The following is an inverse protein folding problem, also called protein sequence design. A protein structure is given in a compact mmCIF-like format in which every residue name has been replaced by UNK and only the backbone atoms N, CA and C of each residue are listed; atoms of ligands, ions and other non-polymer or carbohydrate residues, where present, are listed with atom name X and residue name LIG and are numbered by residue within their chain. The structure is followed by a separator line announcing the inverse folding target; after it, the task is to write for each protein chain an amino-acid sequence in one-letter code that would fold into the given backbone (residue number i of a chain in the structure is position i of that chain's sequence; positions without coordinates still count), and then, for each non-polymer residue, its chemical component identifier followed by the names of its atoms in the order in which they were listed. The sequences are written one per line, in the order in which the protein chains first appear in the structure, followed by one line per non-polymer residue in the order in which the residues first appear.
data_IF_776384990196
#
_entry.id   IF_776384990196
#
_cell.length_a   1.000
_cell.length_b   1.000
_cell.length_c   1.000
_cell.angle_alpha   90.00
_cell.angle_beta   90.00
_cell.angle_gamma   90.00
#
_symmetry.space_group_name_H-M   'P 1'
#
loop_
_entity.id
_entity.type
_entity.pdbx_description
1 polymer ?
#
# COMPACT_ATOMS: atom_id res chain seq x y z
N UNK A 1 2.48 11.65 -18.10
CA UNK A 1 1.43 12.47 -17.28
C UNK A 1 0.38 11.48 -16.37
N UNK A 2 -0.45 10.11 -16.88
CA UNK A 2 -1.45 9.81 -16.45
C UNK A 2 -0.38 9.02 -15.01
N UNK A 3 0.59 8.77 -14.85
CA UNK A 3 1.15 7.90 -13.97
C UNK A 3 0.77 8.38 -12.63
N UNK A 4 0.98 9.19 -12.72
CA UNK A 4 1.19 9.57 -11.17
C UNK A 4 -0.05 10.01 -10.71
N UNK A 5 -1.06 10.27 -11.40
CA UNK A 5 -2.44 9.86 -10.90
C UNK A 5 -3.04 9.00 -10.69
N UNK A 6 -2.34 7.93 -10.75
CA UNK A 6 -3.56 6.84 -10.64
C UNK A 6 -2.41 6.22 -9.10
N UNK A 7 -1.41 7.19 -8.28
CA UNK A 7 -1.44 6.97 -6.91
C UNK A 7 -2.00 8.12 -6.16
N UNK A 8 -3.09 7.46 -5.56
CA UNK A 8 -3.92 8.61 -5.19
C UNK A 8 -3.63 8.73 -3.68
N UNK A 9 -3.09 9.32 -2.88
CA UNK A 9 -2.59 9.33 -1.69
C UNK A 9 -2.57 10.80 -0.81
N UNK A 10 -3.30 10.57 -0.02
CA UNK A 10 -3.40 12.04 0.59
C UNK A 10 -2.56 13.12 1.54
N UNK A 11 -2.53 14.18 0.46
CA UNK A 11 -1.44 14.96 0.63
C UNK A 11 -0.23 14.79 2.03
N UNK A 12 -1.34 14.51 3.20
CA UNK A 12 -0.83 14.53 4.54
C UNK A 12 0.34 13.58 4.23
N UNK A 13 -0.02 12.26 3.48
CA UNK A 13 0.98 11.20 3.51
C UNK A 13 2.20 11.21 2.34
N UNK A 14 2.48 12.87 1.95
CA UNK A 14 3.57 12.91 0.66
C UNK A 14 4.83 12.41 1.12
N UNK A 15 5.43 12.46 2.63
CA UNK A 15 6.56 12.54 2.84
C UNK A 15 7.15 11.07 3.16
N UNK A 16 5.80 9.77 3.16
CA UNK A 16 6.16 8.62 2.76
C UNK A 16 6.14 7.86 1.54
N UNK A 17 5.75 8.57 0.79
CA UNK A 17 5.33 7.71 -0.16
C UNK A 17 6.96 7.34 -0.93
N UNK A 18 6.81 6.04 -1.08
CA UNK A 18 7.89 5.41 -2.09
C UNK A 18 7.22 4.33 -2.95
N UNK A 19 8.37 3.91 -3.90
CA UNK A 19 7.36 3.19 -5.36
C UNK A 19 7.34 1.64 -4.46
N UNK A 20 6.36 1.41 -5.02
CA UNK A 20 5.58 0.26 -4.59
C UNK A 20 6.76 -1.41 -5.10
N UNK A 21 7.53 -1.01 -6.15
CA UNK A 21 8.43 -1.91 -6.39
C UNK A 21 8.67 -2.31 -5.33
N UNK A 22 9.36 -1.70 -4.41
CA UNK A 22 10.73 -2.69 -3.42
C UNK A 22 9.75 -2.87 -2.31
N UNK A 23 8.79 -2.95 -2.50
CA UNK A 23 7.46 -3.41 -1.49
C UNK A 23 7.82 -5.03 -1.40
N UNK A 24 7.29 -5.67 -0.17
CA UNK A 24 6.71 -6.88 -0.42
C UNK A 24 6.07 -7.45 0.72
N UNK A 25 4.94 -8.82 0.24
CA UNK A 25 3.74 -8.71 1.16
C UNK A 25 4.53 -9.93 2.31
N UNK A 26 4.38 -9.56 3.38
CA UNK A 26 4.91 -11.03 4.40
C UNK A 26 4.39 -12.41 4.32
N UNK A 27 5.85 -13.00 4.11
CA UNK A 27 5.07 -14.52 3.50
C UNK A 27 4.58 -14.99 4.73
N UNK A 28 5.06 -15.03 5.99
CA UNK A 28 4.38 -15.49 7.08
C UNK A 28 3.08 -15.23 6.96
N UNK A 29 2.62 -13.93 6.27
CA UNK A 29 1.28 -13.32 6.65
C UNK A 29 0.62 -13.78 5.73
N UNK A 30 0.28 -15.10 4.97
CA UNK A 30 -0.23 -15.78 4.17
C UNK A 30 -1.76 -15.76 4.14
N UNK A 31 -2.07 -14.62 4.10
CA UNK A 31 -3.87 -14.59 4.20
C UNK A 31 -4.07 -14.07 2.86
N UNK A 32 -5.10 -15.69 2.43
CA UNK A 32 -5.69 -15.03 1.12
C UNK A 32 -6.73 -13.66 1.68
N UNK A 33 -6.89 -12.90 1.07
CA UNK A 33 -7.75 -11.85 0.69
C UNK A 33 -8.53 -12.45 -0.03
N UNK A 34 -9.62 -12.48 0.39
CA UNK A 34 -11.57 -12.84 -0.89
C UNK A 34 -11.50 -11.15 -1.55
N UNK A 35 -11.55 -11.64 -2.96
CA UNK A 35 -11.60 -10.50 -3.78
C UNK A 35 -12.30 -9.34 -3.77
N UNK A 36 -13.90 -9.96 -2.74
CA UNK A 36 -14.78 -9.03 -2.51
C UNK A 36 -14.01 -7.96 -1.40
N UNK A 37 -12.75 -8.48 -0.62
CA UNK A 37 -11.94 -7.34 0.57
C UNK A 37 -11.54 -6.37 -0.24
N UNK A 38 -10.95 -7.05 -1.52
CA UNK A 38 -10.16 -6.20 -1.93
C UNK A 38 -10.97 -5.39 -2.83
N UNK A 39 -11.68 -5.95 -3.62
CA UNK A 39 -12.58 -5.08 -4.11
C UNK A 39 -13.09 -3.51 -3.43
N UNK A 40 -13.30 -3.71 -1.71
CA UNK A 40 -13.82 -3.00 -1.54
C UNK A 40 -12.72 -1.78 -0.92
N UNK A 41 -11.49 -2.25 -0.74
CA UNK A 41 -10.25 -1.66 -0.64
C UNK A 41 -10.16 -0.68 -1.81
N UNK A 42 -10.28 -1.48 -3.16
CA UNK A 42 -10.20 -0.59 -4.37
C UNK A 42 -10.72 0.67 -4.48
N UNK A 43 -12.05 0.15 -3.80
CA UNK A 43 -12.86 1.71 -4.36
C UNK A 43 -12.38 2.49 -2.98
N UNK A 44 -12.22 2.33 -2.46
CA UNK A 44 -11.74 2.99 -1.22
C UNK A 44 -10.40 4.19 -1.67
N UNK A 45 -9.52 3.26 -1.99
CA UNK A 45 -8.30 4.06 -2.48
C UNK A 45 -8.56 4.66 -3.98
N UNK A 46 -9.68 4.69 -4.83
CA UNK A 46 -9.98 5.08 -5.99
C UNK A 46 -10.75 6.72 -5.48
N UNK A 47 -11.82 6.29 -4.79
CA UNK A 47 -12.66 7.44 -4.16
C UNK A 47 -12.01 8.60 -3.37
N UNK A 48 -11.11 7.54 -2.03
CA UNK A 48 -10.98 8.80 -1.03
C UNK A 48 -9.14 8.68 -0.63
N UNK A 49 -8.94 7.39 -1.33
CA UNK A 49 -7.38 7.79 -1.64
C UNK A 49 -6.43 7.47 -0.59
N UNK A 50 -5.44 7.02 -0.24
CA UNK A 50 -4.91 6.35 0.75
C UNK A 50 -4.62 7.61 2.22
N UNK A 51 -5.05 7.13 3.16
CA UNK A 51 -5.47 8.41 4.36
C UNK A 51 -4.38 7.73 5.10
N UNK A 52 -4.37 6.23 5.23
CA UNK A 52 -3.22 5.78 6.41
C UNK A 52 -2.34 4.94 5.81
N UNK A 53 -1.03 5.46 6.21
CA UNK A 53 0.17 4.73 5.74
C UNK A 53 -0.03 3.27 5.81
N UNK A 54 0.91 2.30 5.28
CA UNK A 54 1.01 1.38 5.56
C UNK A 54 2.49 0.85 6.33
N UNK A 55 2.68 -0.13 7.03
CA UNK A 55 3.85 -0.35 7.83
C UNK A 55 4.55 -1.69 7.29
N UNK A 56 6.42 -1.02 6.99
CA UNK A 56 7.37 -2.09 6.08
C UNK A 56 8.22 -2.29 7.67
N UNK A 57 8.61 -3.17 7.48
CA UNK A 57 10.13 -4.00 8.33
C UNK A 57 10.80 -4.26 7.09
N UNK A 58 11.96 -3.56 7.07
CA UNK A 58 13.11 -4.04 5.38
C UNK A 58 12.79 -4.61 4.81
N UNK A 59 11.31 -3.16 3.96
CA UNK A 59 10.55 -4.18 2.83
C UNK A 59 10.04 -4.75 2.64
N UNK A 60 9.28 -5.68 3.86
CA UNK A 60 8.35 -6.96 4.10
C UNK A 60 6.78 -5.66 4.77
N UNK A 61 6.37 -5.88 4.37
CA UNK A 61 5.22 -5.17 4.37
C UNK A 61 3.97 -6.28 5.62
N UNK A 62 4.09 -5.50 7.13
CA UNK A 62 4.07 -6.37 8.57
C UNK A 62 2.54 -5.78 8.61
N UNK A 63 2.09 -4.40 8.02
CA UNK A 63 0.47 -4.28 8.16
C UNK A 63 -0.09 -3.74 6.94
N UNK A 64 -0.55 -4.17 6.21
CA UNK A 64 -1.55 -2.88 5.55
C UNK A 64 -1.42 -3.77 3.95
N UNK A 65 -1.18 -5.20 4.26
CA UNK A 65 -0.92 -6.06 2.84
C UNK A 65 -2.15 -6.08 2.00
N UNK A 66 -3.20 -5.86 2.23
CA UNK A 66 -4.39 -6.00 1.89
C UNK A 66 -4.54 -4.30 0.83
N UNK A 67 -3.82 -3.47 2.10
CA UNK A 67 -4.32 -2.04 0.77
C UNK A 67 -2.94 -1.85 -0.09
N UNK A 68 -1.63 -2.64 -0.10
CA UNK A 68 -0.93 -3.04 -0.82
C UNK A 68 -1.14 -3.60 -2.45
N UNK A 69 -2.14 -4.89 -1.96
CA UNK A 69 -2.57 -5.73 -2.87
C UNK A 69 -3.71 -4.96 -3.73
N UNK A 70 -4.30 -4.13 -3.08
CA UNK A 70 -5.29 -3.21 -3.64
C UNK A 70 -4.74 -2.20 -4.69
N UNK A 71 -3.43 -1.81 -4.10
CA UNK A 71 -3.23 -0.47 -5.33
C UNK A 71 -1.97 -1.45 -6.12
N UNK A 72 -1.63 -1.91 -5.98
CA UNK A 72 -1.24 -2.90 -7.12
C UNK A 72 -2.25 -3.30 -8.47
N UNK A 73 -3.37 -3.54 -8.26
CA UNK A 73 -4.39 -4.08 -9.17
C UNK A 73 -4.96 -2.80 -9.28
N UNK A 74 -4.83 -1.93 -8.69
CA UNK A 74 -5.19 0.05 -9.28
C UNK A 74 -3.84 0.27 -10.09
N UNK A 75 -2.55 -0.47 -10.31
CA UNK A 75 -1.82 0.07 -11.35
C UNK A 75 -1.04 1.24 -10.70
N UNK A 76 -1.18 0.83 -9.41
CA UNK A 76 -0.36 2.07 -8.66
C UNK A 76 0.91 1.65 -8.90
N UNK A 77 1.96 3.04 -8.36
CA UNK A 77 3.34 2.69 -8.69
C UNK A 77 3.85 3.14 -7.66
N UNK A 78 3.56 3.97 -6.69
CA UNK A 78 3.65 4.16 -5.63
C UNK A 78 2.93 4.42 -4.33
N UNK A 79 3.04 4.60 -2.82
CA UNK A 79 1.90 3.81 -1.70
C UNK A 79 3.12 4.78 -0.57
N UNK A 80 1.68 5.37 0.21
CA UNK A 80 2.98 5.61 1.55
C UNK A 80 3.02 4.83 2.49
N UNK A 81 4.43 4.58 3.03
CA UNK A 81 4.56 3.63 4.35
C UNK A 81 5.24 4.57 5.15
N UNK A 82 5.09 3.39 6.05
CA UNK A 82 5.68 3.87 7.41
C UNK A 82 6.46 2.81 7.88
N UNK A 83 8.35 3.09 8.14
CA UNK A 83 9.54 2.02 8.50
C UNK A 83 9.45 1.95 10.06
N UNK A 84 8.76 0.67 10.08
CA UNK A 84 9.10 0.49 11.54
C UNK A 84 10.67 0.32 11.91
N UNK A 85 11.15 -0.65 11.35
CA UNK A 85 13.23 -0.63 11.43
C UNK A 85 13.33 -0.68 13.15
N UNK A 86 12.60 -2.27 12.99
CA UNK A 86 12.87 -3.38 14.24
C UNK A 86 13.87 -3.72 14.75
N UNK A 87 15.17 -3.03 13.92
CA UNK A 87 16.64 -4.00 14.44
C UNK A 87 16.87 -3.40 15.75
N UNK A 88 17.47 -3.78 16.51
CA UNK A 88 17.97 -4.21 17.79
C UNK A 88 19.48 -4.40 17.94
#
# INVERSE_FOLDING_TARGET
VGVKEKSNINPALRKLVVPIKGLRPDPRNVRVHDDRQIEVMMNSLSTYGQVTPIVENKGIIVKGNATLESAKRLGWTHIAVVSLNLEK
#
